data_IF_970184509060
#
_entry.id   IF_970184509060
#
_cell.length_a   1.000
_cell.length_b   1.000
_cell.length_c   1.000
_cell.angle_alpha   90.00
_cell.angle_beta   90.00
_cell.angle_gamma   90.00
#
_symmetry.space_group_name_H-M   'P 1'
#
loop_
_entity.id
_entity.type
_entity.pdbx_description
1 polymer ?
#
# COMPACT_ATOMS: atom_id res chain seq x y z
N UNK A 1 -22.19 -12.25 -21.63
CA UNK A 1 -21.34 -11.51 -21.37
C UNK A 1 -21.70 -9.87 -21.92
N UNK A 2 -21.80 -8.57 -21.28
CA UNK A 2 -22.62 -7.79 -21.28
C UNK A 2 -22.11 -6.78 -22.29
N UNK A 3 -22.70 -6.20 -22.92
CA UNK A 3 -22.18 -5.18 -23.73
C UNK A 3 -21.74 -3.98 -23.38
N UNK A 4 -22.12 -4.15 -22.27
CA UNK A 4 -21.59 -2.70 -21.29
C UNK A 4 -20.45 -3.27 -20.06
N UNK A 5 -19.44 -2.86 -19.80
CA UNK A 5 -18.29 -3.17 -19.03
C UNK A 5 -18.67 -3.23 -17.71
N UNK A 6 -17.78 -3.74 -16.57
CA UNK A 6 -18.01 -3.88 -15.10
C UNK A 6 -16.98 -2.41 -14.63
N UNK A 7 -17.78 -2.41 -13.43
CA UNK A 7 -16.96 -1.45 -12.57
C UNK A 7 -16.87 -1.79 -11.13
N UNK A 8 -15.51 -1.93 -10.71
CA UNK A 8 -14.98 -2.89 -9.67
C UNK A 8 -14.48 -1.37 -8.14
N UNK A 9 -15.81 -0.81 -7.09
CA UNK A 9 -15.00 -0.19 -6.49
C UNK A 9 -14.26 -0.60 -5.50
N UNK A 10 -12.98 -1.35 -5.43
CA UNK A 10 -12.04 -2.01 -4.60
C UNK A 10 -11.23 -1.16 -3.45
N UNK A 11 -11.32 -1.29 -2.77
CA UNK A 11 -10.16 -1.25 -1.24
C UNK A 11 -9.12 -1.31 -0.88
N UNK A 12 -7.88 -0.22 -1.35
CA UNK A 12 -6.52 -0.78 -1.11
C UNK A 12 -5.98 -0.72 0.19
N UNK A 13 -6.99 -1.14 0.90
CA UNK A 13 -6.88 -0.66 2.21
C UNK A 13 -5.27 -0.31 3.12
N UNK A 14 -4.51 -0.24 3.83
CA UNK A 14 -3.63 0.57 4.16
C UNK A 14 -1.98 0.92 3.49
N UNK A 15 -2.33 0.75 1.80
CA UNK A 15 -1.14 0.99 0.91
C UNK A 15 -0.12 0.48 0.80
N UNK A 16 -0.33 -1.03 1.51
CA UNK A 16 0.71 -2.15 1.81
C UNK A 16 0.13 -3.02 0.33
N UNK A 17 0.83 -3.38 -0.47
CA UNK A 17 0.35 -4.24 -1.92
C UNK A 17 0.09 -5.91 -1.22
N UNK A 18 0.68 -6.18 0.56
CA UNK A 18 1.14 -7.50 1.11
C UNK A 18 -0.58 -7.57 1.59
N UNK A 19 -1.36 -6.70 2.17
CA UNK A 19 -2.32 -6.26 2.65
C UNK A 19 -3.54 -6.23 2.06
N UNK A 20 -3.29 -6.01 0.77
CA UNK A 20 -5.10 -6.04 -0.26
C UNK A 20 -5.58 -7.47 0.38
N UNK A 21 -6.84 -7.53 0.12
CA UNK A 21 -7.89 -8.66 -0.08
C UNK A 21 -7.01 -9.34 -1.78
N UNK A 22 -7.71 -10.82 -1.53
CA UNK A 22 -7.07 -11.29 -2.45
C UNK A 22 -7.97 -10.96 -3.78
N UNK A 23 -9.18 -10.78 -3.58
CA UNK A 23 -10.04 -9.88 -4.21
C UNK A 23 -10.00 -8.82 -5.35
N UNK A 24 -9.59 -7.71 -4.43
CA UNK A 24 -8.83 -6.68 -4.74
C UNK A 24 -7.84 -7.03 -5.44
N UNK A 25 -6.62 -8.13 -5.33
CA UNK A 25 -5.43 -8.27 -5.99
C UNK A 25 -6.22 -9.10 -7.56
N UNK A 26 -7.09 -9.75 -7.45
CA UNK A 26 -7.86 -10.84 -8.72
C UNK A 26 -8.47 -9.56 -9.38
N UNK A 27 -8.79 -8.78 -9.38
CA UNK A 27 -9.86 -7.61 -10.03
C UNK A 27 -8.31 -6.44 -10.69
N UNK A 28 -7.82 -6.12 -9.84
CA UNK A 28 -6.68 -5.58 -10.18
C UNK A 28 -5.69 -6.10 -11.24
N UNK A 29 -5.44 -7.15 -11.22
CA UNK A 29 -4.46 -8.25 -12.12
C UNK A 29 -5.16 -8.02 -13.69
N UNK A 30 -6.46 -7.73 -13.95
CA UNK A 30 -7.21 -8.36 -15.20
C UNK A 30 -8.10 -6.92 -15.83
N UNK A 31 -7.54 -5.87 -14.82
CA UNK A 31 -7.94 -4.10 -15.06
C UNK A 31 -7.60 -3.77 -16.33
N UNK A 32 -9.03 -2.99 -17.27
CA UNK A 32 -8.36 -2.59 -18.53
C UNK A 32 -7.98 -1.21 -18.31
N UNK A 33 -8.75 -0.60 -17.42
CA UNK A 33 -8.66 1.02 -16.56
C UNK A 33 -8.42 0.90 -15.31
N UNK A 34 -7.60 1.42 -14.17
CA UNK A 34 -7.87 1.70 -12.89
C UNK A 34 -7.46 3.25 -12.67
N UNK A 35 -8.47 3.94 -12.08
CA UNK A 35 -9.02 4.87 -11.35
C UNK A 35 -8.48 5.21 -10.23
N UNK A 36 -7.02 5.93 -9.62
CA UNK A 36 -6.95 5.91 -8.20
C UNK A 36 -6.77 7.11 -7.77
N UNK A 37 -6.79 7.43 -6.60
CA UNK A 37 -6.17 8.93 -5.67
C UNK A 37 -5.38 8.79 -5.96
N UNK A 38 -4.80 10.25 -6.12
CA UNK A 38 -3.16 10.50 -5.53
C UNK A 38 -2.79 10.37 -4.24
N UNK A 39 -3.25 9.76 -3.29
CA UNK A 39 -2.79 9.00 -2.49
C UNK A 39 -1.79 8.07 -2.18
N UNK A 40 -2.50 7.20 -3.38
CA UNK A 40 -2.39 5.67 -3.62
C UNK A 40 -0.88 5.37 -3.74
N UNK A 41 0.08 4.65 -3.25
CA UNK A 41 1.90 4.48 -3.24
C UNK A 41 2.05 4.04 -4.15
N UNK A 42 2.84 4.27 -4.27
CA UNK A 42 4.12 3.65 -6.02
C UNK A 42 3.63 2.33 -6.17
N UNK A 43 4.32 1.77 -4.78
CA UNK A 43 4.34 0.34 -4.70
C UNK A 43 2.97 -0.59 -4.92
N UNK A 44 1.60 0.35 -4.53
CA UNK A 44 0.43 -0.29 -4.98
C UNK A 44 0.08 0.06 -6.93
N UNK A 45 0.79 1.22 -7.34
CA UNK A 45 0.92 1.65 -8.80
C UNK A 45 1.55 0.46 -9.16
N UNK A 46 2.86 -0.28 -8.63
CA UNK A 46 3.32 -1.44 -9.55
C UNK A 46 2.62 -2.76 -9.62
N UNK A 47 1.37 -3.13 -8.99
CA UNK A 47 0.37 -3.99 -9.20
C UNK A 47 -0.55 -4.05 -10.61
N UNK A 48 -0.51 -2.43 -11.12
CA UNK A 48 -1.62 -2.09 -12.35
C UNK A 48 -1.02 -2.92 -13.23
N UNK A 49 -1.64 -3.50 -14.19
CA UNK A 49 -1.56 -3.94 -15.68
C UNK A 49 -0.23 -3.40 -16.17
N UNK A 50 0.28 -3.54 -16.84
CA UNK A 50 1.41 -3.20 -17.76
C UNK A 50 0.84 -2.41 -18.98
N UNK A 51 -0.38 -2.88 -19.77
CA UNK A 51 -1.03 -2.36 -21.00
C UNK A 51 -2.57 -1.56 -20.15
N UNK A 52 -3.20 -1.84 -18.86
CA UNK A 52 -4.60 -0.58 -18.22
C UNK A 52 -4.03 0.77 -18.87
N UNK A 53 -5.20 1.40 -18.74
CA UNK A 53 -5.24 3.10 -18.50
C UNK A 53 -4.87 3.21 -17.40
N UNK A 54 -4.12 4.49 -17.05
CA UNK A 54 -4.13 4.71 -15.43
C UNK A 54 -5.07 6.37 -15.15
N UNK A 55 -5.77 6.29 -14.35
CA UNK A 55 -6.46 7.86 -14.70
C UNK A 55 -6.11 7.95 -12.84
N UNK A 56 -5.62 8.93 -12.51
CA UNK A 56 -5.83 9.50 -11.14
C UNK A 56 -6.74 10.45 -11.07
N UNK A 57 -7.70 10.27 -10.19
CA UNK A 57 -8.47 11.42 -9.99
C UNK A 57 -8.85 11.72 -8.36
N UNK A 58 -8.96 12.92 -8.29
CA UNK A 58 -9.61 13.10 -6.73
C UNK A 58 -11.15 13.53 -6.51
N UNK A 59 -11.90 12.88 -5.78
CA UNK A 59 -13.22 13.60 -5.52
C UNK A 59 -13.21 14.97 -5.61
N UNK A 60 -14.16 15.74 -6.00
CA UNK A 60 -14.23 17.24 -6.23
C UNK A 60 -13.54 17.73 -6.63
N UNK A 61 -12.78 17.75 -7.80
CA UNK A 61 -12.18 18.53 -8.97
C UNK A 61 -12.75 18.84 -9.77
N UNK A 62 -14.02 19.44 -9.68
CA UNK A 62 -14.97 19.92 -10.65
C UNK A 62 -14.84 21.47 -11.10
N UNK A 63 -13.79 21.78 -11.40
CA UNK A 63 -13.59 23.07 -11.98
C UNK A 63 -14.37 23.01 -13.31
N UNK A 64 -14.98 24.08 -13.87
CA UNK A 64 -15.62 23.79 -15.19
C UNK A 64 -14.75 23.83 -16.43
N UNK A 65 -14.37 22.37 -17.07
CA UNK A 65 -13.87 21.60 -17.68
C UNK A 65 -12.87 20.56 -17.35
N UNK A 66 -13.32 19.81 -15.74
CA UNK A 66 -12.93 18.71 -15.99
C UNK A 66 -14.13 17.62 -15.86
N UNK A 67 -13.98 16.65 -16.32
CA UNK A 67 -15.39 15.16 -15.53
C UNK A 67 -14.90 14.87 -14.69
N UNK A 68 -16.17 14.57 -13.81
CA UNK A 68 -15.83 14.01 -12.45
C UNK A 68 -15.65 12.43 -12.74
N UNK A 69 -15.44 12.20 -11.50
CA UNK A 69 -14.69 10.66 -11.35
C UNK A 69 -15.70 9.94 -11.82
N UNK A 70 -17.19 9.90 -11.60
CA UNK A 70 -17.86 8.73 -11.88
C UNK A 70 -18.35 9.49 -13.12
N UNK A 71 -18.39 10.41 -14.13
CA UNK A 71 -18.57 9.93 -15.66
C UNK A 71 -17.46 9.44 -15.82
N UNK A 72 -15.78 9.19 -15.67
CA UNK A 72 -15.15 8.61 -15.98
C UNK A 72 -15.05 7.28 -16.04
N UNK A 73 -16.05 6.65 -14.78
CA UNK A 73 -16.17 5.20 -14.62
C UNK A 73 -17.35 4.91 -15.69
N UNK A 74 -18.10 5.68 -15.81
CA UNK A 74 -19.53 5.51 -16.84
C UNK A 74 -19.03 5.99 -18.15
N UNK A 75 -18.47 6.53 -18.46
CA UNK A 75 -17.87 6.20 -19.67
C UNK A 75 -16.92 4.91 -20.33
N UNK A 76 -15.77 4.53 -19.49
CA UNK A 76 -15.14 3.50 -19.86
C UNK A 76 -15.99 2.16 -19.62
N UNK A 77 -16.59 1.82 -18.77
CA UNK A 77 -17.92 0.87 -18.75
C UNK A 77 -18.37 0.77 -19.86
N UNK A 78 -19.35 2.06 -20.54
CA UNK A 78 -19.74 2.03 -21.58
C UNK A 78 -19.40 1.59 -23.06
N UNK A 79 -17.71 1.99 -22.96
CA UNK A 79 -16.75 1.47 -23.79
C UNK A 79 -16.55 -0.04 -23.68
N UNK A 80 -17.36 -0.88 -23.20
CA UNK A 80 -17.22 -2.16 -22.67
C UNK A 80 -16.21 -2.86 -21.47
N UNK A 81 -15.40 -1.90 -20.76
CA UNK A 81 -14.22 -1.89 -20.58
C UNK A 81 -14.56 -2.90 -19.22
N UNK A 82 -13.33 -3.22 -18.46
CA UNK A 82 -13.58 -3.57 -16.57
C UNK A 82 -12.91 -2.74 -16.02
N UNK A 83 -12.94 -1.59 -15.29
CA UNK A 83 -12.69 -0.34 -14.73
C UNK A 83 -13.08 -0.87 -13.04
N UNK A 84 -11.28 -0.76 -12.52
CA UNK A 84 -11.13 -0.99 -11.69
C UNK A 84 -11.07 0.76 -10.68
N UNK A 85 -11.97 1.35 -9.78
CA UNK A 85 -11.78 2.34 -8.69
C UNK A 85 -11.11 1.93 -8.08
N UNK A 86 -9.82 2.32 -7.68
CA UNK A 86 -9.36 2.32 -6.34
C UNK A 86 -9.20 3.19 -5.20
N UNK A 87 -9.69 2.90 -4.00
CA UNK A 87 -9.97 3.65 -2.70
C UNK A 87 -8.81 3.30 -1.68
N UNK A 88 -8.17 4.45 -1.23
CA UNK A 88 -7.53 4.19 -0.12
C UNK A 88 -8.43 3.53 0.88
N UNK A 89 -7.79 2.87 2.17
CA UNK A 89 -8.14 1.94 2.96
C UNK A 89 -10.03 1.02 3.00
N UNK A 90 -10.99 1.49 2.94
CA UNK A 90 -12.53 0.60 2.51
C UNK A 90 -13.00 1.56 1.41
N UNK A 91 -14.08 1.27 0.70
CA UNK A 91 -14.74 1.89 -0.32
C UNK A 91 -15.83 2.44 0.27
N UNK A 92 -16.54 1.86 1.07
CA UNK A 92 -17.37 2.56 2.12
C UNK A 92 -17.22 3.28 3.56
N UNK A 93 -15.88 3.53 3.40
CA UNK A 93 -15.27 4.22 4.52
C UNK A 93 -15.48 5.37 4.20
N UNK A 94 -15.03 5.79 2.71
CA UNK A 94 -15.68 7.00 1.68
C UNK A 94 -16.67 7.54 1.52
N UNK A 95 -17.06 8.74 1.53
CA UNK A 95 -18.33 9.68 1.01
C UNK A 95 -18.38 9.78 -0.56
N UNK A 96 -17.07 9.50 -1.32
CA UNK A 96 -17.21 9.23 -2.82
C UNK A 96 -17.38 8.44 -3.31
N UNK A 97 -17.12 7.42 -2.93
CA UNK A 97 -17.42 5.79 -3.61
C UNK A 97 -18.69 5.44 -3.25
N UNK A 98 -19.67 5.87 -2.35
CA UNK A 98 -21.38 6.01 -2.34
C UNK A 98 -21.76 7.01 -2.92
N UNK A 99 -21.49 7.63 -3.79
CA UNK A 99 -21.73 8.95 -4.41
C UNK A 99 -21.89 8.18 -6.03
N UNK A 100 -20.90 7.84 -6.44
CA UNK A 100 -20.27 7.43 -7.39
C UNK A 100 -21.25 5.90 -7.89
N UNK A 101 -21.26 4.95 -6.53
CA UNK A 101 -21.90 4.01 -6.87
C UNK A 101 -23.64 4.00 -7.03
N UNK A 102 -24.00 5.45 -6.37
CA UNK A 102 -25.25 6.00 -6.68
C UNK A 102 -25.07 5.88 -8.20
N UNK A 103 -24.14 7.14 -8.89
CA UNK A 103 -24.32 7.45 -10.25
C UNK A 103 -24.49 6.16 -11.03
N UNK A 104 -23.37 5.16 -10.91
CA UNK A 104 -23.56 4.01 -11.82
C UNK A 104 -24.60 3.13 -11.92
N UNK A 105 -25.43 2.98 -11.05
CA UNK A 105 -26.64 2.92 -10.29
C UNK A 105 -27.38 3.58 -10.91
N UNK A 106 -27.86 4.71 -11.58
CA UNK A 106 -28.90 5.58 -12.16
C UNK A 106 -28.53 5.54 -13.27
N UNK A 107 -27.02 5.31 -14.26
CA UNK A 107 -27.21 4.53 -15.40
C UNK A 107 -26.58 3.08 -15.67
N UNK A 108 -27.21 2.40 -15.18
CA UNK A 108 -27.24 1.03 -15.34
C UNK A 108 -26.30 0.90 -15.59
N UNK A 109 -24.98 1.09 -14.83
CA UNK A 109 -23.83 0.05 -14.85
C UNK A 109 -24.18 -1.17 -14.11
N UNK A 110 -23.15 -2.24 -14.10
CA UNK A 110 -23.25 -3.02 -13.42
C UNK A 110 -22.08 -2.56 -12.80
N UNK A 111 -21.70 -2.91 -11.25
CA UNK A 111 -20.78 -3.08 -10.22
C UNK A 111 -20.76 -3.63 -9.17
N UNK A 112 -19.38 -4.00 -8.52
CA UNK A 112 -19.34 -4.89 -7.70
C UNK A 112 -18.70 -4.06 -6.72
N UNK A 113 -18.55 -4.57 -4.85
CA UNK A 113 -17.84 -3.34 -4.37
C UNK A 113 -16.78 -4.30 -3.72
N UNK A 114 -15.70 -4.55 -3.69
CA UNK A 114 -14.27 -5.02 -2.59
C UNK A 114 -13.98 -4.39 -1.71
N UNK A 115 -14.13 -5.39 -0.50
CA UNK A 115 -13.74 -4.67 0.49
C UNK A 115 -11.96 -4.49 0.79
N UNK A 116 -11.90 -3.92 1.55
CA UNK A 116 -10.32 -3.67 2.16
C UNK A 116 -10.58 -3.33 3.69
N UNK A 117 -9.03 -3.17 3.91
CA UNK A 117 -9.00 -2.69 5.17
C UNK A 117 -8.90 -1.08 5.95
N UNK A 118 -9.73 -1.39 6.70
CA UNK A 118 -9.86 0.29 7.33
C UNK A 118 -8.61 0.62 7.86
N UNK A 119 -7.67 1.74 7.66
CA UNK A 119 -6.36 2.11 7.89
C UNK A 119 -6.34 2.65 9.33
N UNK A 120 -7.21 3.36 9.93
CA UNK A 120 -7.41 3.55 11.36
C UNK A 120 -7.50 2.83 12.46
N UNK A 121 -8.01 1.15 11.59
CA UNK A 121 -8.38 0.10 12.97
C UNK A 121 -7.06 -0.74 12.62
N UNK A 122 -6.82 -1.04 11.22
CA UNK A 122 -5.41 -1.72 10.78
C UNK A 122 -4.23 -1.23 11.93
N UNK A 123 -4.07 0.43 12.04
CA UNK A 123 -3.17 0.54 12.96
C UNK A 123 -2.91 0.50 14.42
N UNK A 124 -3.92 0.14 15.10
CA UNK A 124 -3.97 -0.76 16.14
C UNK A 124 -3.52 -2.09 16.40
N UNK A 125 -3.71 -2.81 14.90
CA UNK A 125 -3.08 -3.78 15.41
C UNK A 125 -1.72 -3.73 14.74
N UNK A 126 -1.37 -3.27 13.92
CA UNK A 126 0.18 -3.09 14.01
C UNK A 126 1.06 -2.74 15.37
N UNK A 127 0.22 -1.53 15.90
CA UNK A 127 0.80 -0.84 17.20
C UNK A 127 0.69 -2.09 18.74
N UNK A 128 0.31 -3.16 18.35
CA UNK A 128 -0.08 -4.17 19.16
C UNK A 128 -1.17 -3.72 19.99
N UNK A 129 -2.01 -2.57 20.09
CA UNK A 129 -3.05 -2.66 20.25
C UNK A 129 -4.60 -3.56 20.31
N UNK A 130 -5.08 -4.01 20.79
CA UNK A 130 -6.06 -4.78 20.64
C UNK A 130 -7.21 -3.90 20.89
N UNK A 131 -8.16 -4.18 19.65
CA UNK A 131 -9.90 -3.62 19.93
C UNK A 131 -10.46 -4.20 20.99
N UNK A 132 -10.14 -4.79 22.05
CA UNK A 132 -10.55 -5.35 22.82
C UNK A 132 -9.75 -6.05 24.05
N UNK A 133 -9.53 -5.76 25.11
CA UNK A 133 -8.59 -5.99 26.33
C UNK A 133 -8.82 -7.65 26.62
N UNK A 134 -10.15 -8.64 26.31
CA UNK A 134 -10.44 -9.50 26.80
C UNK A 134 -10.80 -9.26 28.60
N UNK A 135 -12.14 -9.64 28.45
CA UNK A 135 -12.55 -9.53 29.73
C UNK A 135 -12.61 -8.44 30.42
N UNK A 136 -13.38 -7.11 29.87
CA UNK A 136 -13.90 -5.94 30.75
C UNK A 136 -14.73 -4.52 29.92
N UNK A 137 -13.89 -4.47 28.43
CA UNK A 137 -14.43 -3.22 27.77
C UNK A 137 -15.92 -3.88 27.57
N UNK A 138 -16.96 -3.05 27.59
CA UNK A 138 -18.09 -2.88 26.82
C UNK A 138 -18.29 -3.24 25.54
N UNK A 139 -17.26 -2.19 24.41
CA UNK A 139 -17.20 -1.98 23.09
C UNK A 139 -15.93 -1.01 22.94
N UNK A 140 -16.17 -0.86 21.54
CA UNK A 140 -15.72 0.19 20.89
C UNK A 140 -16.33 1.02 19.78
N UNK A 141 -15.49 2.02 19.82
CA UNK A 141 -16.23 3.17 19.31
C UNK A 141 -15.35 4.20 18.10
N UNK A 142 -15.45 4.31 16.57
CA UNK A 142 -14.57 4.46 15.38
C UNK A 142 -15.41 6.15 15.58
N UNK A 143 -14.46 7.50 15.15
CA UNK A 143 -14.74 8.49 14.77
C UNK A 143 -13.71 9.04 13.97
N UNK A 144 -14.40 9.92 13.14
CA UNK A 144 -12.81 11.19 12.44
C UNK A 144 -13.17 12.48 13.35
N UNK A 145 -12.02 12.95 13.80
CA UNK A 145 -11.73 14.14 14.68
C UNK A 145 -11.25 15.47 13.52
N UNK A 146 -12.01 16.52 13.24
CA UNK A 146 -12.93 16.88 14.43
C UNK A 146 -14.31 16.15 13.55
N UNK A 147 -15.62 16.66 14.76
CA UNK A 147 -16.32 15.48 14.09
C UNK A 147 -17.63 16.63 13.23
N UNK A 148 -17.75 15.80 12.02
CA UNK A 148 -18.79 16.07 11.14
C UNK A 148 -19.88 17.10 11.77
N UNK A 149 -19.77 18.03 10.91
CA UNK A 149 -21.07 19.30 10.88
C UNK A 149 -20.31 20.45 12.18
N UNK A 150 -18.98 20.15 12.80
CA UNK A 150 -18.37 21.25 13.77
C UNK A 150 -19.02 20.95 14.96
N UNK A 151 -19.88 20.10 15.22
CA UNK A 151 -20.11 19.57 16.59
C UNK A 151 -18.66 19.37 17.69
N UNK A 152 -19.29 19.59 18.72
CA UNK A 152 -18.10 19.83 20.39
C UNK A 152 -18.12 18.29 20.22
N UNK A 153 -16.97 17.71 20.30
CA UNK A 153 -16.67 16.37 21.32
C UNK A 153 -17.28 16.12 22.74
N UNK A 154 -16.99 17.47 23.32
CA UNK A 154 -17.34 17.25 24.61
C UNK A 154 -18.90 17.07 25.08
N UNK A 155 -19.72 17.51 23.74
CA UNK A 155 -20.81 17.45 24.09
C UNK A 155 -21.91 16.35 23.55
N UNK A 156 -20.60 15.22 23.02
CA UNK A 156 -21.25 14.41 22.08
C UNK A 156 -21.19 12.94 23.11
N UNK A 157 -22.25 11.67 22.51
CA UNK A 157 -21.98 10.35 22.99
C UNK A 157 -20.29 10.11 23.45
N UNK A 158 -19.45 10.05 22.88
CA UNK A 158 -18.60 9.65 23.26
C UNK A 158 -17.64 9.94 24.27
N UNK A 159 -17.52 10.46 24.96
CA UNK A 159 -17.40 11.13 26.42
C UNK A 159 -18.26 10.04 27.44
N UNK A 160 -19.60 10.09 27.21
CA UNK A 160 -19.94 8.81 28.10
C UNK A 160 -19.58 7.72 27.61
N UNK A 161 -19.40 7.38 25.91
CA UNK A 161 -19.08 5.85 26.21
C UNK A 161 -17.52 5.53 26.58
N UNK A 162 -16.45 6.26 26.68
CA UNK A 162 -15.65 5.94 27.90
C UNK A 162 -15.59 6.04 28.87
N UNK A 163 -16.09 6.63 29.90
CA UNK A 163 -16.81 6.54 31.25
C UNK A 163 -17.20 4.65 31.53
N UNK A 164 -17.85 4.49 30.58
CA UNK A 164 -19.02 3.24 30.56
C UNK A 164 -18.02 1.76 30.07
N UNK A 165 -16.34 2.38 29.79
CA UNK A 165 -14.75 1.17 29.83
C UNK A 165 -15.28 0.73 28.14
N UNK A 166 -15.45 1.74 27.40
CA UNK A 166 -15.30 1.93 25.94
C UNK A 166 -14.28 2.15 25.14
N UNK A 167 -13.86 1.43 24.67
CA UNK A 167 -12.44 2.26 23.76
C UNK A 167 -12.53 3.10 22.68
N UNK A 168 -12.19 4.37 22.76
CA UNK A 168 -12.69 5.39 21.73
C UNK A 168 -11.27 5.55 20.62
N UNK A 169 -11.52 5.17 19.60
CA UNK A 169 -10.49 5.49 18.48
C UNK A 169 -10.87 6.49 17.39
N UNK A 170 -10.23 7.85 17.28
CA UNK A 170 -10.23 8.55 17.06
C UNK A 170 -9.06 8.83 15.55
N UNK A 171 -9.89 8.73 14.33
CA UNK A 171 -9.18 8.99 13.10
C UNK A 171 -9.01 10.60 12.76
N UNK A 172 -7.75 11.42 12.66
CA UNK A 172 -7.28 12.90 13.35
C UNK A 172 -5.78 13.29 12.64
N UNK A 173 -5.68 13.72 13.05
CA UNK A 173 -4.01 15.25 12.28
C UNK A 173 -3.82 15.04 13.98
N UNK A 174 -2.22 14.81 14.19
CA UNK A 174 -0.92 15.34 15.14
C UNK A 174 -1.35 16.74 15.55
N UNK A 175 -1.23 17.36 14.51
CA UNK A 175 -1.82 18.90 15.35
C UNK A 175 -3.05 19.41 16.06
N UNK A 176 -4.27 18.41 16.22
CA UNK A 176 -5.23 18.40 16.52
C UNK A 176 -5.31 17.42 17.62
N UNK A 177 -4.48 16.38 18.20
CA UNK A 177 -4.36 15.55 19.05
C UNK A 177 -4.66 16.43 20.55
N UNK A 178 -3.63 17.77 20.41
CA UNK A 178 -4.10 18.17 22.25
C UNK A 178 -5.57 19.32 22.14
N UNK A 179 -6.28 19.61 21.24
CA UNK A 179 -7.17 19.96 21.15
C UNK A 179 -8.82 18.68 21.57
N UNK A 180 -8.37 17.66 20.92
CA UNK A 180 -9.00 16.48 20.72
C UNK A 180 -9.02 15.88 22.27
N UNK A 181 -7.81 15.95 23.13
CA UNK A 181 -7.58 15.69 24.54
C UNK A 181 -8.27 16.50 25.61
N UNK A 182 -8.29 17.67 25.06
CA UNK A 182 -8.79 18.84 25.72
C UNK A 182 -10.50 18.68 25.64
N UNK A 183 -10.79 18.49 24.76
CA UNK A 183 -12.33 18.28 24.42
C UNK A 183 -13.30 17.11 25.09
N UNK A 184 -12.15 16.14 25.01
CA UNK A 184 -12.17 14.81 25.78
C UNK A 184 -12.78 15.13 27.56
N UNK A 185 -11.37 15.56 27.94
CA UNK A 185 -11.47 15.89 29.59
C UNK A 185 -12.52 16.99 29.65
N UNK A 186 -12.60 17.87 28.70
CA UNK A 186 -13.89 18.82 29.26
C UNK A 186 -15.19 18.04 29.25
N UNK A 187 -15.74 16.96 28.16
CA UNK A 187 -16.51 15.98 28.52
C UNK A 187 -16.49 15.43 29.72
N UNK A 188 -15.48 15.00 30.32
CA UNK A 188 -15.83 14.50 31.78
C UNK A 188 -14.43 12.80 31.60
N UNK A 189 -14.38 13.11 30.52
CA UNK A 189 -13.16 11.93 30.51
C UNK A 189 -12.05 11.95 31.56
N UNK A 190 -12.21 10.98 32.29
CA UNK A 190 -10.99 11.40 33.24
C UNK A 190 -9.37 11.59 32.88
N UNK A 191 -8.49 12.44 32.86
CA UNK A 191 -7.16 12.98 32.17
C UNK A 191 -6.32 11.67 32.75
N UNK A 192 -6.51 10.71 33.49
CA UNK A 192 -5.53 9.19 33.95
C UNK A 192 -5.98 8.20 33.17
N UNK A 193 -6.60 8.81 32.30
CA UNK A 193 -7.09 7.75 31.21
C UNK A 193 -6.00 7.54 30.17
N UNK A 194 -5.79 5.94 29.87
CA UNK A 194 -4.24 5.47 29.62
C UNK A 194 -4.66 5.98 27.82
N UNK A 195 -3.53 6.55 26.91
CA UNK A 195 -4.01 7.03 25.82
C UNK A 195 -2.60 6.59 24.64
N UNK A 196 -3.21 6.20 23.52
CA UNK A 196 -1.41 5.58 22.44
C UNK A 196 -2.26 6.66 21.38
N UNK A 197 -0.89 6.96 20.72
CA UNK A 197 -1.34 8.03 19.54
C UNK A 197 -0.21 7.33 18.16
N UNK A 198 -1.07 6.96 17.56
CA UNK A 198 -0.25 6.00 15.90
C UNK A 198 -0.20 6.97 15.03
N UNK A 199 0.88 7.19 14.24
CA UNK A 199 1.59 7.30 13.33
C UNK A 199 1.87 6.36 12.05
N UNK A 200 1.45 6.57 10.84
CA UNK A 200 1.62 5.60 9.85
C UNK A 200 1.47 4.17 10.64
N UNK A 201 0.65 3.76 11.05
CA UNK A 201 0.04 2.51 11.12
C UNK A 201 0.41 1.65 10.15
N UNK A 202 1.44 0.50 10.27
CA UNK A 202 2.21 -0.69 9.43
C UNK A 202 2.90 -0.13 8.77
N UNK A 203 2.84 1.27 8.40
CA UNK A 203 4.52 1.30 7.88
C UNK A 203 5.70 1.34 8.56
N UNK A 204 6.85 0.96 7.50
CA UNK A 204 8.22 0.98 8.35
C UNK A 204 8.58 2.14 9.50
N UNK A 205 8.11 3.46 8.83
CA UNK A 205 8.22 4.65 9.95
C UNK A 205 7.26 4.46 11.10
N UNK A 206 6.25 3.59 10.74
CA UNK A 206 5.57 3.84 12.41
C UNK A 206 6.24 4.10 13.38
N UNK A 207 4.96 5.39 14.05
CA UNK A 207 5.75 5.62 15.70
C UNK A 207 4.49 5.55 16.48
N UNK A 208 4.36 5.30 17.55
CA UNK A 208 3.47 5.19 18.74
C UNK A 208 3.75 5.99 19.68
N UNK A 209 3.36 6.74 20.36
CA UNK A 209 3.44 7.45 21.41
C UNK A 209 2.15 7.41 22.94
N UNK A 210 2.96 6.57 24.04
CA UNK A 210 2.13 6.36 24.66
C UNK A 210 2.26 7.22 25.99
N UNK A 211 1.07 7.72 26.38
CA UNK A 211 0.66 8.84 27.20
C UNK A 211 -0.92 8.75 28.11
N UNK A 212 -1.08 9.57 29.17
CA UNK A 212 -2.53 9.94 29.35
C UNK A 212 -2.96 10.92 29.04
N UNK A 213 -4.12 11.12 29.05
CA UNK A 213 -4.93 11.92 28.50
C UNK A 213 -4.55 13.75 28.90
N UNK A 214 -4.29 13.38 30.00
CA UNK A 214 -3.92 14.85 30.68
C UNK A 214 -2.45 15.12 30.67
N UNK A 215 -1.77 14.48 29.93
CA UNK A 215 -0.10 14.13 29.67
C UNK A 215 -0.15 14.39 28.02
N UNK A 216 -0.80 14.36 27.33
CA UNK A 216 -0.70 14.19 26.11
C UNK A 216 0.74 15.13 25.21
N UNK A 217 1.70 14.78 25.09
CA UNK A 217 2.53 15.90 25.04
C UNK A 217 2.49 16.68 23.28
N UNK A 218 2.90 17.48 23.36
CA UNK A 218 2.82 18.03 22.51
C UNK A 218 3.56 17.72 20.97
N UNK A 219 2.95 17.35 20.21
CA UNK A 219 3.04 16.28 18.88
C UNK A 219 4.26 17.32 17.98
N UNK A 220 4.12 18.80 18.05
CA UNK A 220 4.93 19.37 17.02
C UNK A 220 6.37 19.69 17.54
N UNK A 221 6.06 19.64 19.02
CA UNK A 221 7.81 19.58 19.61
C UNK A 221 8.37 18.60 19.19
N UNK A 222 7.61 17.40 19.57
CA UNK A 222 8.62 16.17 19.18
C UNK A 222 8.58 15.75 17.67
N UNK A 223 8.39 16.34 16.96
CA UNK A 223 9.05 16.53 15.70
C UNK A 223 7.89 16.06 14.64
N UNK A 224 7.56 16.62 13.66
CA UNK A 224 6.98 16.36 12.19
C UNK A 224 6.54 17.45 11.60
N UNK A 225 6.10 17.50 10.37
CA UNK A 225 4.44 17.89 9.88
C UNK A 225 3.40 17.73 10.51
N UNK A 226 2.27 17.77 10.87
CA UNK A 226 1.09 17.74 10.91
C UNK A 226 0.78 16.37 9.60
N UNK A 227 1.07 15.15 10.72
CA UNK A 227 0.38 14.11 9.87
C UNK A 227 -0.94 13.73 10.51
N UNK A 228 -1.71 12.79 9.48
CA UNK A 228 -2.98 11.64 9.98
C UNK A 228 -1.88 10.90 10.97
N UNK A 229 -3.12 10.87 11.66
CA UNK A 229 -2.84 9.87 13.05
C UNK A 229 -3.97 9.04 13.76
N UNK A 230 -3.69 7.92 14.44
CA UNK A 230 -5.18 7.26 15.12
C UNK A 230 -4.71 7.35 16.66
N UNK A 231 -5.56 8.32 17.41
CA UNK A 231 -5.90 8.27 18.68
C UNK A 231 -6.77 7.16 19.82
N UNK A 232 -5.96 6.15 20.36
CA UNK A 232 -6.44 5.11 21.03
C UNK A 232 -6.83 5.69 22.63
N UNK A 233 -8.62 5.87 23.38
CA UNK A 233 -8.13 5.90 23.90
C UNK A 233 -9.27 4.82 25.13
N UNK A 234 -8.36 4.61 26.43
CA UNK A 234 -8.95 3.59 27.23
C UNK A 234 -7.75 2.76 27.57
N UNK A 235 -8.17 1.59 28.27
CA UNK A 235 -7.43 1.03 29.13
C UNK A 235 -6.55 -0.26 28.05
N UNK A 236 -7.36 -0.36 26.91
CA UNK A 236 -6.58 -1.71 26.06
C UNK A 236 -5.15 -0.83 24.85
N UNK A 237 -4.55 0.69 25.68
CA UNK A 237 -3.43 1.43 25.17
C UNK A 237 -2.47 0.90 25.83
N UNK A 238 -2.91 0.14 27.09
CA UNK A 238 -1.25 -0.59 28.00
C UNK A 238 -1.38 -1.78 27.77
N UNK A 239 -2.03 -2.60 26.98
CA UNK A 239 -1.34 -3.68 26.49
C UNK A 239 -0.75 -3.50 25.29
N UNK A 240 -0.37 -2.49 25.02
CA UNK A 240 0.73 -2.53 23.73
C UNK A 240 2.20 -2.94 23.94
N UNK A 241 2.41 -2.60 25.58
CA UNK A 241 3.69 -3.07 26.42
C UNK A 241 3.98 -4.20 26.26
N UNK A 242 2.80 -5.51 26.18
CA UNK A 242 3.19 -7.06 26.37
C UNK A 242 2.93 -7.40 24.72
N UNK A 243 2.31 -6.55 23.71
CA UNK A 243 1.59 -6.87 22.70
C UNK A 243 2.25 -6.48 21.70
N UNK A 244 3.63 -5.04 21.79
CA UNK A 244 4.10 -4.84 20.70
C UNK A 244 5.14 -5.70 19.86
N UNK A 245 4.73 -6.13 18.61
CA UNK A 245 5.48 -7.15 17.94
C UNK A 245 6.25 -6.80 16.26
N UNK A 246 5.27 -5.01 16.01
CA UNK A 246 6.02 -4.50 14.80
C UNK A 246 7.20 -3.72 15.21
N UNK A 247 7.17 -2.61 16.20
CA UNK A 247 8.54 -1.63 16.20
C UNK A 247 9.01 -2.81 16.98
N UNK A 248 9.25 -3.74 17.47
CA UNK A 248 10.19 -4.65 17.88
C UNK A 248 11.02 -5.07 16.73
N UNK A 249 10.68 -5.09 15.58
CA UNK A 249 11.76 -5.98 14.37
C UNK A 249 12.91 -4.74 14.45
N UNK A 250 13.47 -6.51 14.22
CA UNK A 250 15.53 -6.19 14.25
C UNK A 250 15.72 -4.79 13.99
N UNK A 251 15.34 -4.14 12.71
CA UNK A 251 15.83 -2.88 11.86
C UNK A 251 14.15 -1.98 11.91
N UNK A 252 13.41 -2.12 12.62
CA UNK A 252 12.59 -1.54 12.52
C UNK A 252 12.54 0.98 12.28
N UNK A 253 12.39 1.25 11.55
CA UNK A 253 12.63 2.88 11.23
C UNK A 253 13.96 3.14 10.69
N UNK A 254 14.64 2.30 9.99
CA UNK A 254 15.47 2.63 9.40
C UNK A 254 15.15 2.63 7.97
N UNK A 255 15.77 3.25 7.27
CA UNK A 255 15.89 3.52 5.79
C UNK A 255 16.96 3.00 5.11
N UNK A 256 16.86 2.14 4.21
CA UNK A 256 18.20 1.67 3.24
C UNK A 256 17.76 1.63 1.84
N UNK A 257 19.06 2.49 1.20
CA UNK A 257 19.22 2.67 -0.39
C UNK A 257 19.68 1.56 -0.90
N UNK A 258 18.94 0.76 -2.03
CA UNK A 258 19.02 -0.35 -2.96
C UNK A 258 19.58 0.34 -4.12
N UNK A 259 21.27 0.01 -4.56
CA UNK A 259 21.76 1.17 -5.72
C UNK A 259 21.15 -0.42 -6.62
N UNK A 260 21.07 -1.66 -6.50
CA UNK A 260 20.94 -2.88 -7.37
C UNK A 260 19.89 -2.91 -8.47
N UNK A 261 20.26 -3.73 -9.68
CA UNK A 261 19.21 -3.29 -10.78
C UNK A 261 17.91 -3.68 -9.86
N UNK A 262 16.64 -3.28 -10.60
CA UNK A 262 15.24 -3.28 -10.21
C UNK A 262 14.97 -4.75 -10.16
N UNK A 263 15.26 -5.58 -11.25
CA UNK A 263 15.30 -6.97 -10.46
C UNK A 263 15.67 -7.79 -9.73
N UNK A 264 16.75 -7.57 -8.88
CA UNK A 264 17.50 -8.02 -8.15
C UNK A 264 17.38 -7.05 -6.60
N UNK A 265 17.25 -6.04 -7.07
CA UNK A 265 16.38 -5.11 -5.78
C UNK A 265 15.13 -5.68 -5.25
N UNK A 266 14.32 -6.47 -5.79
CA UNK A 266 12.97 -6.35 -5.01
C UNK A 266 12.87 -7.73 -4.27
N UNK A 267 14.11 -8.92 -4.67
CA UNK A 267 13.93 -9.87 -3.62
C UNK A 267 14.67 -9.28 -2.36
N UNK A 268 15.20 -8.51 -2.58
CA UNK A 268 16.35 -8.09 -1.43
C UNK A 268 15.36 -6.74 -0.23
N UNK A 269 14.55 -6.24 -0.98
CA UNK A 269 13.48 -5.00 -0.36
C UNK A 269 12.81 -5.46 0.57
N UNK A 270 12.53 -6.71 -0.08
CA UNK A 270 10.98 -7.64 0.61
C UNK A 270 12.03 -8.29 1.90
N UNK A 271 13.17 -8.60 1.99
CA UNK A 271 13.96 -9.09 3.37
C UNK A 271 14.11 -8.00 4.07
N UNK A 272 13.85 -7.01 3.43
CA UNK A 272 14.73 -6.09 4.88
C UNK A 272 12.98 -4.96 4.91
N UNK A 273 12.18 -5.10 4.16
CA UNK A 273 10.58 -4.71 4.76
C UNK A 273 10.38 -6.46 5.89
N UNK A 274 10.68 -6.98 5.64
CA UNK A 274 10.09 -8.13 6.90
C UNK A 274 10.78 -7.85 8.03
N UNK A 275 12.00 -6.67 8.09
CA UNK A 275 12.47 -6.69 9.44
C UNK A 275 12.57 -5.31 9.52
N UNK A 276 11.17 -4.10 9.01
CA UNK A 276 11.29 -2.98 9.12
C UNK A 276 11.68 -2.29 9.31
N UNK A 277 12.31 -2.34 7.50
CA UNK A 277 13.08 -1.38 6.80
C UNK A 277 12.24 -0.55 5.99
N UNK A 278 12.48 0.58 5.76
CA UNK A 278 11.90 1.74 4.77
C UNK A 278 13.08 1.06 3.52
N UNK A 279 12.82 1.11 2.28
CA UNK A 279 13.63 0.68 1.03
C UNK A 279 13.30 1.43 0.21
N UNK A 280 14.31 1.99 0.07
CA UNK A 280 14.40 3.12 -1.31
C UNK A 280 15.37 1.94 -2.61
N UNK A 281 14.49 2.66 -3.74
CA UNK A 281 15.26 1.31 -4.80
C UNK A 281 15.58 2.60 -5.79
N UNK A 282 16.72 2.65 -5.79
CA UNK A 282 17.77 3.42 -6.66
C UNK A 282 18.35 2.81 -7.97
N UNK A 283 18.15 2.42 -8.54
CA UNK A 283 19.09 1.10 -9.32
C UNK A 283 19.99 2.29 -10.12
N UNK A 284 21.35 2.34 -9.93
CA UNK A 284 22.26 2.78 -10.72
C UNK A 284 22.59 2.90 -12.25
N UNK A 285 22.49 1.10 -12.43
CA UNK A 285 22.95 0.41 -13.56
C UNK A 285 21.47 -0.14 -14.20
N UNK A 286 21.20 -0.26 -15.39
CA UNK A 286 20.55 -0.59 -16.47
C UNK A 286 21.01 -1.22 -17.19
N UNK A 287 20.77 -2.64 -17.32
CA UNK A 287 20.77 -3.75 -17.95
C UNK A 287 20.08 -3.59 -19.57
N UNK A 288 20.38 -2.97 -20.62
CA UNK A 288 19.34 -3.15 -22.05
C UNK A 288 20.12 -4.15 -22.95
N UNK A 289 19.86 -4.50 -23.91
CA UNK A 289 20.38 -5.29 -25.29
C UNK A 289 21.37 -4.23 -25.77
N UNK A 290 22.08 -5.05 -26.44
CA UNK A 290 23.44 -3.57 -27.40
C UNK A 290 22.03 -3.13 -28.30
N UNK A 291 22.80 -2.22 -28.91
CA UNK A 291 22.18 -1.15 -30.10
C UNK A 291 22.59 -2.23 -31.14
N UNK A 292 23.29 -2.74 -31.40
CA UNK A 292 23.78 -3.78 -32.20
C UNK A 292 24.13 -5.33 -31.78
N UNK A 293 23.01 -6.26 -32.32
CA UNK A 293 22.91 -7.52 -32.14
C UNK A 293 23.77 -8.85 -32.83
N UNK A 294 24.20 -8.09 -34.06
CA UNK A 294 24.54 -8.52 -35.05
C UNK A 294 26.38 -9.10 -34.98
N UNK A 295 26.91 -8.87 -33.64
CA UNK A 295 28.20 -9.55 -33.38
C UNK A 295 27.68 -10.85 -32.56
N UNK A 296 27.07 -10.63 -32.12
CA UNK A 296 26.24 -12.18 -31.22
C UNK A 296 25.67 -13.25 -31.99
N UNK A 297 24.66 -12.25 -32.94
CA UNK A 297 24.15 -13.25 -33.84
C UNK A 297 25.03 -14.43 -34.91
N UNK A 298 25.99 -13.48 -35.16
CA UNK A 298 27.22 -13.82 -36.29
C UNK A 298 27.85 -15.44 -35.22
N UNK A 299 28.17 -14.52 -33.84
CA UNK A 299 29.18 -15.57 -33.07
C UNK A 299 28.11 -16.91 -32.84
N UNK A 300 26.86 -16.85 -32.58
CA UNK A 300 25.87 -17.69 -32.71
C UNK A 300 25.58 -18.73 -33.76
N UNK A 301 26.01 -17.94 -34.79
CA UNK A 301 25.69 -18.53 -36.13
C UNK A 301 27.12 -19.95 -36.41
N UNK A 302 28.11 -19.71 -35.72
CA UNK A 302 29.43 -19.92 -35.65
C UNK A 302 29.64 -20.83 -34.08
N UNK A 303 28.73 -21.10 -33.91
CA UNK A 303 29.09 -21.56 -32.35
C UNK A 303 29.76 -23.06 -31.99
N UNK A 304 29.71 -23.99 -33.53
CA UNK A 304 30.51 -25.04 -33.23
C UNK A 304 32.18 -24.79 -33.97
N UNK A 305 32.48 -23.52 -34.21
CA UNK A 305 33.64 -23.36 -34.78
C UNK A 305 34.48 -22.99 -33.31
N UNK A 306 33.65 -22.58 -31.95
CA UNK A 306 34.82 -21.92 -30.65
C UNK A 306 34.83 -23.32 -29.95
N UNK A 307 36.17 -23.43 -29.62
CA UNK A 307 36.50 -24.58 -28.13
C UNK A 307 35.38 -23.94 -26.83
N UNK A 308 35.61 -23.55 -26.61
CA UNK A 308 34.75 -22.76 -25.80
C UNK A 308 33.75 -21.49 -25.80
N UNK A 309 32.94 -21.58 -24.86
CA UNK A 309 31.89 -20.61 -24.72
C UNK A 309 31.68 -19.82 -23.33
N UNK A 310 32.66 -19.07 -22.75
CA UNK A 310 32.88 -18.18 -21.77
C UNK A 310 31.33 -17.49 -20.87
N UNK A 311 31.07 -17.87 -19.88
CA UNK A 311 29.74 -16.94 -19.41
C UNK A 311 30.38 -16.52 -18.08
N UNK A 312 30.48 -15.13 -18.20
CA UNK A 312 31.22 -14.17 -17.10
C UNK A 312 30.08 -13.82 -16.45
N UNK A 313 28.62 -13.62 -16.05
CA UNK A 313 27.69 -13.13 -15.57
C UNK A 313 26.21 -14.19 -15.95
N UNK A 314 25.45 -14.08 -14.92
CA UNK A 314 24.37 -14.45 -15.04
C UNK A 314 23.35 -13.73 -16.08
N UNK A 315 23.88 -12.40 -16.21
CA UNK A 315 23.12 -11.43 -17.36
C UNK A 315 23.11 -12.07 -18.54
N UNK A 316 24.84 -12.31 -18.81
CA UNK A 316 24.94 -12.81 -20.23
C UNK A 316 24.82 -14.10 -20.74
N UNK A 317 24.52 -15.27 -19.55
CA UNK A 317 23.71 -16.02 -20.01
C UNK A 317 22.03 -15.93 -20.70
N UNK A 318 21.28 -15.21 -19.79
CA UNK A 318 19.83 -14.76 -19.80
C UNK A 318 20.04 -14.11 -21.38
N UNK A 319 20.46 -12.90 -21.73
CA UNK A 319 20.33 -12.31 -23.04
C UNK A 319 21.04 -13.26 -23.95
N UNK A 320 21.91 -14.11 -23.81
CA UNK A 320 22.29 -15.26 -24.63
C UNK A 320 21.21 -16.21 -25.04
N UNK A 321 20.73 -16.87 -24.00
CA UNK A 321 19.52 -17.73 -24.07
C UNK A 321 18.48 -17.28 -24.90
N UNK A 322 18.17 -15.70 -24.43
CA UNK A 322 16.45 -15.37 -25.26
C UNK A 322 17.40 -15.02 -26.91
N UNK A 323 18.39 -14.30 -26.87
CA UNK A 323 18.84 -14.39 -28.30
C UNK A 323 18.97 -15.72 -28.97
N UNK A 324 19.57 -16.69 -28.73
CA UNK A 324 19.54 -17.85 -29.19
C UNK A 324 18.23 -18.55 -29.48
N UNK A 325 17.39 -18.38 -28.65
CA UNK A 325 16.03 -19.01 -28.48
C UNK A 325 15.13 -17.70 -30.24
N UNK A 326 15.65 -16.56 -29.36
CA UNK A 326 15.22 -15.66 -30.77
C UNK A 326 15.38 -15.89 -32.01
N UNK A 327 16.65 -16.52 -32.25
CA UNK A 327 17.15 -16.81 -34.09
C UNK A 327 16.84 -18.15 -34.69
N UNK A 328 15.43 -18.70 -33.26
CA UNK A 328 14.96 -19.92 -33.73
C UNK A 328 16.18 -21.10 -33.40
N UNK A 329 17.27 -21.39 -32.68
CA UNK A 329 18.38 -22.17 -32.16
C UNK A 329 18.31 -22.77 -30.62
N UNK A 330 18.37 -23.69 -30.62
CA UNK A 330 18.79 -24.03 -29.13
C UNK A 330 19.77 -24.82 -28.60
N UNK A 331 19.95 -25.04 -27.27
CA UNK A 331 21.48 -25.88 -26.76
C UNK A 331 21.97 -26.63 -27.50
N UNK A 332 21.33 -27.70 -28.50
CA UNK A 332 22.22 -28.36 -29.28
C UNK A 332 23.09 -27.87 -29.96
N UNK A 333 22.62 -26.68 -30.53
CA UNK A 333 24.12 -25.93 -31.70
C UNK A 333 24.97 -26.14 -30.49
N UNK A 334 25.41 -26.23 -29.14
CA UNK A 334 26.35 -26.11 -28.39
C UNK A 334 27.07 -27.68 -29.05
N UNK A 335 26.20 -29.05 -29.69
CA UNK A 335 26.48 -30.19 -29.27
C UNK A 335 27.80 -30.80 -30.21
N UNK A 336 28.46 -29.70 -31.00
CA UNK A 336 29.38 -30.01 -32.21
C UNK A 336 30.80 -29.77 -31.61
N UNK A 337 31.06 -29.22 -30.15
CA UNK A 337 31.87 -29.25 -29.76
C UNK A 337 32.65 -28.31 -28.94
N UNK A 338 31.54 -27.39 -28.87
CA UNK A 338 31.93 -25.52 -27.86
C UNK A 338 31.87 -26.43 -26.36
N UNK A 339 32.92 -26.27 -25.47
CA UNK A 339 32.15 -26.62 -24.05
C UNK A 339 31.92 -25.08 -23.60
N UNK A 340 31.11 -25.34 -22.49
CA UNK A 340 30.85 -24.33 -21.81
C UNK A 340 31.32 -24.26 -20.17
N UNK A 341 32.26 -23.05 -19.96
CA UNK A 341 32.39 -22.27 -18.77
C UNK A 341 31.94 -21.15 -18.31
N UNK A 342 31.32 -21.47 -16.63
CA UNK A 342 30.34 -20.63 -16.55
C UNK A 342 31.56 -20.06 -15.24
N UNK A 343 31.86 -18.54 -15.39
CA UNK A 343 32.29 -18.40 -13.97
C UNK A 343 31.79 -17.70 -12.78
N UNK A 344 32.03 -18.62 -11.47
CA UNK A 344 30.72 -18.60 -10.28
C UNK A 344 29.92 -19.23 -10.05
N UNK A 345 29.28 -19.71 -9.01
CA UNK A 345 28.28 -20.91 -8.81
C UNK A 345 26.74 -20.06 -9.48
N UNK A 346 26.80 -18.67 -9.22
CA UNK A 346 25.56 -18.11 -10.00
C UNK A 346 25.07 -17.94 -11.00
N UNK A 347 26.69 -17.91 -11.72
CA UNK A 347 26.47 -17.90 -13.38
C UNK A 347 26.35 -19.32 -14.09
N UNK A 348 26.38 -20.33 -13.18
CA UNK A 348 26.53 -21.84 -13.73
C UNK A 348 25.05 -22.86 -13.55
N UNK A 349 24.21 -21.72 -12.67
CA UNK A 349 22.87 -22.02 -12.01
C UNK A 349 21.65 -21.92 -13.15
#
# INVERSE_FOLDING_TARGET
MYETGVVYLAGAGTGNPALITCRCREVLERAEVVVFEPSISDDMKELFPAGCERIEASPGGGGSGFRTVSGILIDRAEEGKMVVRLFEGDPYHSGSCVEEAKALTREGIPFEVVPGLIEGLSALTFAGIPLHPGGGAKGFSVAEYPLAGGRSLKDSAYCALADEGNTLIFQTRSDLVDKLSSELMAGGVAGATPVAIIEGGGEPGQRVIESLLDSVPDLEEVGGLPAPCVMVVGEVSRMRMELNWFEGRPLHGRRILITRPREQADRFARVLKELGVETLIAPTIRITPPDDGGPLDAAIGELDAYDWVIFTSVNGVRFFADRLLGLERDARSFAKGARILAIGPATAR
#
